data_IF_030636857274
#
_entry.id   IF_030636857274
#
_cell.length_a   1.000
_cell.length_b   1.000
_cell.length_c   1.000
_cell.angle_alpha   90.00
_cell.angle_beta   90.00
_cell.angle_gamma   90.00
#
_symmetry.space_group_name_H-M   'P 1'
#
loop_
_entity.id
_entity.type
_entity.pdbx_description
1 polymer ?
#
# COMPACT_ATOMS: atom_id res chain seq x y z
N UNK A 1 13.70 0.32 84.61
CA UNK A 1 12.62 0.43 83.90
C UNK A 1 13.28 0.74 82.42
N UNK A 2 14.00 0.04 81.52
CA UNK A 2 15.29 0.33 80.43
C UNK A 2 14.71 -0.42 79.24
N UNK A 3 14.50 0.20 78.69
CA UNK A 3 13.48 -0.12 77.13
C UNK A 3 14.73 0.31 76.28
N UNK A 4 15.47 -1.04 75.48
CA UNK A 4 16.61 -0.70 74.66
C UNK A 4 15.80 -0.73 73.31
N UNK A 5 15.69 0.23 72.09
CA UNK A 5 15.57 0.59 70.98
C UNK A 5 16.53 0.21 70.35
N UNK A 6 15.86 -1.56 69.54
CA UNK A 6 16.87 -1.40 68.53
C UNK A 6 16.58 -1.38 66.93
N UNK A 7 17.43 -0.30 66.52
CA UNK A 7 17.21 -0.19 65.13
C UNK A 7 16.97 -1.03 64.16
N UNK A 8 15.91 -1.54 62.95
CA UNK A 8 16.22 -2.19 61.97
C UNK A 8 16.36 -1.30 60.43
N UNK A 9 17.63 -1.74 60.20
CA UNK A 9 18.42 -1.90 59.27
C UNK A 9 17.70 -2.10 58.11
N UNK A 10 16.98 -1.31 57.17
CA UNK A 10 16.08 -1.36 55.67
C UNK A 10 17.48 -1.54 55.08
N UNK A 11 17.58 -3.14 54.34
CA UNK A 11 18.68 -3.14 53.27
C UNK A 11 17.59 -2.34 51.80
N UNK A 12 18.36 -1.23 51.23
CA UNK A 12 17.96 -1.01 49.78
C UNK A 12 18.69 -1.75 48.83
N UNK A 13 17.58 -2.91 48.24
CA UNK A 13 17.51 -4.13 47.17
C UNK A 13 17.90 -3.29 46.12
N UNK A 14 19.05 -2.33 45.32
CA UNK A 14 19.02 -1.76 44.14
C UNK A 14 18.86 -3.09 43.47
N UNK A 15 17.44 -2.94 42.28
CA UNK A 15 17.02 -3.54 41.22
C UNK A 15 18.29 -2.94 40.42
N UNK A 16 19.13 -3.70 39.90
CA UNK A 16 19.80 -3.36 38.68
C UNK A 16 19.24 -3.53 37.20
N UNK A 17 18.12 -2.72 36.51
CA UNK A 17 17.52 -3.35 35.50
C UNK A 17 18.78 -2.68 34.44
N UNK A 18 19.01 -3.88 33.88
CA UNK A 18 19.73 -4.30 32.84
C UNK A 18 18.89 -3.52 31.27
N UNK A 19 19.66 -2.45 31.25
CA UNK A 19 19.40 -1.91 30.11
C UNK A 19 19.97 -2.40 28.99
N UNK A 20 19.27 -3.25 27.99
CA UNK A 20 19.32 -3.97 26.96
C UNK A 20 19.75 -2.64 25.87
N UNK A 21 20.57 -2.56 25.27
CA UNK A 21 20.85 -1.48 24.09
C UNK A 21 20.16 -2.17 23.21
N UNK A 22 19.07 -0.66 22.81
CA UNK A 22 18.60 -1.24 21.26
C UNK A 22 19.14 -2.06 20.49
N UNK A 23 18.56 -3.11 19.75
CA UNK A 23 19.47 -3.91 18.62
C UNK A 23 19.37 -3.29 17.40
N UNK A 24 20.71 -2.42 16.94
CA UNK A 24 20.39 -1.69 15.26
C UNK A 24 20.03 -2.50 14.29
N UNK A 25 19.14 -2.27 13.47
CA UNK A 25 18.78 -3.72 12.23
C UNK A 25 20.29 -3.61 11.73
N UNK A 26 20.34 -4.94 11.24
CA UNK A 26 21.37 -5.02 10.42
C UNK A 26 21.27 -4.75 9.05
N UNK A 27 22.06 -4.23 8.18
CA UNK A 27 21.93 -4.07 6.50
C UNK A 27 22.61 -5.37 6.45
N UNK A 28 21.74 -6.14 4.86
CA UNK A 28 22.52 -6.76 4.33
C UNK A 28 22.95 -6.76 2.63
N UNK A 29 24.37 -7.10 3.20
CA UNK A 29 25.82 -6.68 1.88
C UNK A 29 25.65 -5.12 2.16
N UNK A 30 25.73 -4.78 3.18
CA UNK A 30 25.58 -2.87 3.19
C UNK A 30 24.70 -2.02 2.78
N UNK A 31 23.47 -3.05 2.11
CA UNK A 31 22.40 -2.42 1.35
C UNK A 31 21.27 -2.44 2.49
N UNK A 32 20.35 -1.01 2.47
CA UNK A 32 19.43 -0.86 3.53
C UNK A 32 17.81 -1.04 2.91
N UNK A 33 18.29 -1.73 1.69
CA UNK A 33 16.61 -2.14 1.17
C UNK A 33 16.83 -3.18 0.26
N UNK A 34 16.59 -4.14 0.88
CA UNK A 34 16.49 -5.82 -0.20
C UNK A 34 15.60 -6.46 0.18
N UNK A 35 15.65 -7.85 -1.02
CA UNK A 35 14.53 -8.49 -0.62
C UNK A 35 14.28 -9.81 -0.35
N UNK A 36 13.79 -10.49 0.64
CA UNK A 36 13.56 -11.73 0.96
C UNK A 36 12.35 -12.17 0.69
N UNK A 37 12.84 -13.63 1.14
CA UNK A 37 11.69 -14.92 1.31
C UNK A 37 11.23 -15.34 2.93
N UNK A 38 10.14 -15.60 2.55
CA UNK A 38 9.43 -15.83 3.84
C UNK A 38 9.33 -17.09 4.70
N UNK A 39 9.30 -17.04 5.63
CA UNK A 39 8.80 -18.63 5.90
C UNK A 39 7.38 -19.57 5.55
N UNK A 40 6.97 -18.55 4.96
CA UNK A 40 5.62 -19.29 4.10
C UNK A 40 5.49 -19.01 2.44
N UNK A 41 6.93 -19.03 2.19
CA UNK A 41 7.33 -18.60 0.61
C UNK A 41 6.92 -17.02 0.04
N UNK A 42 6.17 -16.39 0.78
CA UNK A 42 6.31 -14.81 0.10
C UNK A 42 7.26 -14.07 -0.04
N UNK A 43 7.43 -13.90 -1.08
CA UNK A 43 8.43 -12.15 -1.01
C UNK A 43 8.25 -11.04 -0.17
N UNK A 44 8.92 -10.51 -0.02
CA UNK A 44 9.04 -9.28 1.04
C UNK A 44 10.23 -8.58 0.12
N UNK A 45 9.89 -7.00 0.66
CA UNK A 45 10.93 -5.84 1.04
C UNK A 45 11.50 -5.30 2.11
N UNK A 46 12.37 -5.90 2.54
CA UNK A 46 12.99 -5.18 4.20
C UNK A 46 13.72 -3.62 4.08
N UNK A 47 13.49 -2.69 4.45
CA UNK A 47 13.55 -1.54 4.73
C UNK A 47 14.29 -1.73 5.93
N UNK A 48 16.02 -1.60 6.14
CA UNK A 48 16.70 -1.88 7.38
C UNK A 48 17.16 -0.19 7.72
N UNK A 49 17.81 -0.08 8.88
CA UNK A 49 18.49 1.05 9.64
C UNK A 49 17.75 2.09 9.82
N UNK A 50 16.57 1.82 10.17
CA UNK A 50 15.05 2.61 10.70
C UNK A 50 15.23 2.71 12.03
N UNK A 51 14.55 3.91 12.40
CA UNK A 51 14.22 3.90 14.08
C UNK A 51 13.19 3.37 14.37
N UNK A 52 12.79 2.68 15.74
CA UNK A 52 12.04 2.07 16.31
C UNK A 52 10.78 2.55 16.36
N UNK A 53 9.51 2.42 15.86
CA UNK A 53 8.04 2.91 15.11
C UNK A 53 8.08 4.32 14.20
N UNK A 54 9.29 4.46 13.25
CA UNK A 54 9.39 5.54 12.34
C UNK A 54 8.12 5.19 11.30
N UNK A 55 7.43 5.52 10.90
CA UNK A 55 6.33 5.47 9.73
C UNK A 55 7.37 5.98 8.37
N UNK A 56 7.15 5.12 7.73
CA UNK A 56 7.83 5.17 6.08
C UNK A 56 7.09 5.06 5.21
N UNK A 57 6.61 6.28 4.42
CA UNK A 57 5.67 5.99 3.29
C UNK A 57 6.34 5.45 2.20
N UNK A 58 5.50 4.64 1.83
CA UNK A 58 5.94 3.70 0.45
C UNK A 58 5.15 3.71 -0.89
N UNK A 59 5.36 4.52 -1.95
CA UNK A 59 4.02 4.75 -3.21
C UNK A 59 4.69 3.54 -4.20
N UNK A 60 3.56 2.84 -4.77
CA UNK A 60 3.89 2.40 -5.76
C UNK A 60 3.14 3.14 -6.81
N UNK A 61 4.25 3.73 -7.82
CA UNK A 61 3.49 4.09 -9.69
C UNK A 61 2.45 3.54 -10.14
N UNK A 62 2.97 2.36 -10.62
CA UNK A 62 1.88 1.24 -11.10
C UNK A 62 0.91 0.89 -10.22
N UNK A 63 0.54 1.12 -9.00
CA UNK A 63 -0.22 0.78 -8.77
C UNK A 63 -1.88 1.05 -9.04
N UNK A 64 -3.00 -0.02 -9.19
CA UNK A 64 -4.44 0.14 -9.69
C UNK A 64 -4.94 0.15 -8.44
N UNK A 65 -5.88 1.35 -8.60
CA UNK A 65 -7.21 1.26 -7.81
C UNK A 65 -8.90 0.97 -8.25
N UNK A 66 -9.07 -0.34 -7.73
CA UNK A 66 -10.55 -0.51 -8.30
C UNK A 66 -11.68 0.25 -7.64
N UNK A 67 -12.33 0.58 -8.25
CA UNK A 67 -14.08 0.90 -7.20
C UNK A 67 -14.94 0.10 -8.18
N UNK A 68 -15.94 -0.02 -7.38
CA UNK A 68 -17.17 -0.45 -7.91
C UNK A 68 -18.08 0.81 -8.24
N UNK A 69 -18.60 0.22 -9.33
CA UNK A 69 -19.61 1.81 -9.58
C UNK A 69 -21.07 1.00 -10.05
N UNK A 70 -22.21 1.41 -9.93
CA UNK A 70 -23.26 1.04 -10.34
C UNK A 70 -23.78 1.90 -11.94
N UNK A 71 -24.01 1.39 -12.91
CA UNK A 71 -25.26 1.87 -13.35
C UNK A 71 -26.42 2.38 -13.16
N UNK A 72 -26.39 3.69 -13.67
CA UNK A 72 -28.53 4.02 -13.01
C UNK A 72 -29.42 3.01 -13.92
N UNK A 73 -30.46 3.51 -13.61
CA UNK A 73 -31.88 2.75 -14.29
C UNK A 73 -31.34 3.07 -16.07
N UNK A 74 -30.66 3.98 -16.21
CA UNK A 74 -30.76 4.16 -17.87
C UNK A 74 -29.12 3.64 -18.42
N UNK A 75 -28.73 2.58 -17.82
CA UNK A 75 -27.38 2.11 -18.03
C UNK A 75 -26.49 3.01 -18.31
N UNK A 76 -26.41 3.93 -17.62
CA UNK A 76 -25.09 5.29 -17.35
C UNK A 76 -24.30 5.28 -16.26
N UNK A 77 -23.09 4.92 -16.65
CA UNK A 77 -22.03 4.87 -15.52
C UNK A 77 -21.65 6.31 -15.59
N UNK A 78 -21.47 7.54 -14.28
CA UNK A 78 -20.47 8.74 -14.81
C UNK A 78 -19.57 8.79 -14.17
N UNK A 79 -18.96 8.91 -14.88
CA UNK A 79 -17.12 8.34 -13.98
C UNK A 79 -16.34 10.08 -13.90
N UNK A 80 -16.54 10.76 -12.84
CA UNK A 80 -15.57 11.80 -12.25
C UNK A 80 -14.39 12.20 -11.72
N UNK A 81 -13.56 13.15 -12.39
CA UNK A 81 -12.36 13.10 -11.44
C UNK A 81 -12.84 13.60 -10.55
N UNK A 82 -11.53 13.27 -9.55
CA UNK A 82 -11.38 13.71 -7.94
C UNK A 82 -10.06 13.54 -8.24
N UNK A 83 -9.88 14.70 -6.82
CA UNK A 83 -8.19 15.02 -6.40
C UNK A 83 -7.50 13.90 -6.14
N UNK A 84 -8.12 12.58 -6.01
CA UNK A 84 -7.24 11.25 -5.46
C UNK A 84 -7.29 10.67 -6.16
N UNK A 85 -8.42 10.46 -6.92
CA UNK A 85 -8.36 9.82 -8.17
C UNK A 85 -8.80 10.42 -9.77
N UNK A 86 -7.81 10.98 -10.07
CA UNK A 86 -7.90 11.60 -11.81
C UNK A 86 -8.28 10.57 -12.59
N UNK A 87 -9.79 11.48 -13.08
CA UNK A 87 -10.33 10.87 -14.84
C UNK A 87 -8.96 9.86 -15.36
N UNK A 88 -8.81 11.02 -15.77
CA UNK A 88 -7.25 10.78 -16.53
C UNK A 88 -6.40 9.16 -16.49
N UNK A 89 -6.79 9.01 -15.35
CA UNK A 89 -6.06 7.41 -15.38
C UNK A 89 -6.90 6.41 -15.08
N UNK A 90 -8.22 6.77 -15.89
CA UNK A 90 -9.34 5.40 -15.95
C UNK A 90 -8.30 4.54 -16.62
N UNK A 91 -8.30 3.24 -16.47
CA UNK A 91 -7.91 1.91 -17.49
C UNK A 91 -8.53 1.40 -18.15
N UNK A 92 -9.75 0.82 -17.22
CA UNK A 92 -10.87 -0.36 -17.93
C UNK A 92 -12.18 -0.05 -16.88
N UNK A 93 -13.37 -0.64 -17.63
CA UNK A 93 -14.39 -0.84 -17.03
C UNK A 93 -14.94 -2.54 -17.37
N UNK A 94 -15.15 -2.94 -16.17
CA UNK A 94 -15.10 -4.31 -16.11
C UNK A 94 -14.14 -5.34 -17.01
N UNK A 95 -12.95 -5.11 -17.00
CA UNK A 95 -11.57 -5.47 -18.12
C UNK A 95 -12.21 -4.67 -19.30
N UNK A 96 -12.85 -4.03 -19.74
CA UNK A 96 -12.49 -3.47 -21.01
C UNK A 96 -11.55 -2.21 -20.80
N UNK A 97 -10.88 -2.25 -21.54
CA UNK A 97 -9.74 -1.09 -22.06
C UNK A 97 -10.76 0.31 -22.47
N UNK A 98 -10.27 1.48 -21.48
CA UNK A 98 -10.92 2.99 -22.04
C UNK A 98 -10.04 3.42 -22.48
N UNK A 99 -9.95 3.95 -23.82
CA UNK A 99 -9.18 5.40 -24.46
C UNK A 99 -10.19 6.70 -24.12
N UNK A 100 -9.75 6.99 -23.49
CA UNK A 100 -10.57 8.10 -22.97
C UNK A 100 -9.72 9.33 -24.25
N UNK A 101 -9.04 8.87 -24.59
CA UNK A 101 -8.38 9.74 -25.89
C UNK A 101 -9.58 9.78 -27.43
N UNK A 102 -9.69 8.44 -27.54
CA UNK A 102 -10.34 8.51 -28.40
C UNK A 102 -12.30 8.66 -28.09
N UNK A 103 -12.99 8.83 -26.80
CA UNK A 103 -14.15 9.32 -27.03
C UNK A 103 -14.63 10.08 -27.11
N UNK A 104 -15.70 10.14 -27.93
CA UNK A 104 -16.68 11.85 -28.65
C UNK A 104 -17.21 12.44 -27.41
N UNK A 105 -17.02 13.52 -27.31
CA UNK A 105 -17.57 14.55 -26.62
C UNK A 105 -18.97 14.64 -26.87
N UNK A 106 -20.00 14.47 -25.92
CA UNK A 106 -21.47 14.62 -26.44
C UNK A 106 -21.97 15.23 -24.81
N UNK A 107 -23.04 15.59 -24.90
CA UNK A 107 -24.04 15.95 -24.14
C UNK A 107 -24.72 14.66 -22.89
N UNK A 108 -24.57 14.60 -21.99
CA UNK A 108 -25.50 13.80 -21.56
C UNK A 108 -26.84 14.19 -21.37
N UNK A 109 -27.82 12.48 -21.88
CA UNK A 109 -29.01 12.69 -22.06
C UNK A 109 -29.38 12.39 -20.93
N UNK A 110 -31.29 12.69 -20.79
CA UNK A 110 -31.49 12.71 -19.64
C UNK A 110 -32.26 11.34 -19.41
N UNK A 111 -32.22 10.82 -18.22
CA UNK A 111 -33.05 9.42 -17.93
C UNK A 111 -33.96 9.63 -17.30
N UNK A 112 -35.22 8.99 -18.10
CA UNK A 112 -37.11 9.11 -17.92
C UNK A 112 -37.12 7.95 -17.97
N UNK A 113 -37.86 7.64 -16.66
CA UNK A 113 -38.83 6.10 -16.65
C UNK A 113 -37.42 5.09 -16.48
N UNK A 114 -36.68 4.93 -16.47
CA UNK A 114 -35.80 4.04 -16.88
C UNK A 114 -35.13 3.91 -18.41
N UNK A 115 -35.04 5.35 -19.19
CA UNK A 115 -35.03 4.76 -20.53
C UNK A 115 -34.22 6.30 -20.69
N UNK A 116 -33.44 6.45 -21.77
CA UNK A 116 -32.73 7.62 -22.10
C UNK A 116 -32.89 7.91 -22.87
N UNK A 117 -33.27 9.57 -23.24
CA UNK A 117 -33.96 10.21 -24.08
C UNK A 117 -33.62 10.43 -25.16
N UNK A 118 -32.16 9.70 -25.03
CA UNK A 118 -31.23 9.82 -26.32
C UNK A 118 -31.25 8.60 -26.48
N UNK A 119 -30.90 7.56 -27.07
CA UNK A 119 -30.40 6.32 -27.23
C UNK A 119 -28.27 6.90 -26.97
N UNK A 120 -27.97 5.95 -26.51
CA UNK A 120 -26.52 6.01 -26.52
C UNK A 120 -26.14 4.42 -26.62
N UNK A 121 -25.06 3.87 -27.53
CA UNK A 121 -24.80 2.34 -27.78
C UNK A 121 -23.03 2.60 -27.91
N UNK A 122 -22.53 3.74 -27.37
CA UNK A 122 -20.87 3.33 -27.36
C UNK A 122 -20.83 4.53 -25.84
N UNK A 123 -19.55 4.45 -25.36
CA UNK A 123 -19.11 4.96 -24.38
C UNK A 123 -18.21 7.07 -25.12
N UNK A 124 -18.92 7.69 -24.04
CA UNK A 124 -18.40 8.80 -24.46
C UNK A 124 -18.10 10.12 -23.36
N UNK A 125 -17.58 11.15 -23.76
CA UNK A 125 -17.23 12.40 -22.98
C UNK A 125 -18.25 13.50 -22.50
N UNK A 126 -18.40 13.93 -21.52
CA UNK A 126 -19.02 15.33 -21.61
C UNK A 126 -18.07 16.49 -21.93
N UNK A 127 -18.89 17.56 -22.12
CA UNK A 127 -18.02 19.17 -22.02
C UNK A 127 -17.56 19.04 -20.50
N UNK A 128 -17.87 18.76 -19.87
CA UNK A 128 -17.37 18.40 -18.12
C UNK A 128 -15.80 17.93 -18.00
N UNK A 129 -15.71 17.03 -19.10
CA UNK A 129 -14.52 15.68 -19.38
C UNK A 129 -14.94 14.24 -18.23
N UNK A 130 -16.48 14.78 -17.78
CA UNK A 130 -16.56 13.52 -17.08
C UNK A 130 -16.74 12.17 -18.81
N UNK A 131 -16.50 11.12 -17.72
CA UNK A 131 -16.31 9.72 -18.86
C UNK A 131 -17.71 9.13 -18.48
N UNK A 132 -18.26 8.98 -19.43
CA UNK A 132 -19.59 8.22 -19.74
C UNK A 132 -19.33 7.07 -20.01
N UNK A 133 -19.87 5.84 -19.46
CA UNK A 133 -19.91 4.45 -20.19
C UNK A 133 -20.94 3.73 -20.12
N UNK A 134 -21.25 2.98 -21.37
CA UNK A 134 -22.85 2.32 -21.38
C UNK A 134 -23.08 1.27 -21.13
N UNK A 135 -23.59 0.86 -20.30
CA UNK A 135 -23.46 -0.56 -19.75
C UNK A 135 -25.25 -0.81 -19.48
N UNK A 136 -25.56 -2.79 -18.91
CA UNK A 136 -26.57 -2.85 -18.71
C UNK A 136 -27.14 -2.00 -17.35
N UNK A 137 -28.54 -1.51 -17.81
CA UNK A 137 -29.25 -0.92 -16.24
C UNK A 137 -28.84 -1.69 -14.61
N UNK A 138 -28.77 -0.52 -13.48
CA UNK A 138 -28.74 -1.14 -12.45
C UNK A 138 -27.85 -2.45 -12.00
N UNK A 139 -26.62 -2.48 -13.11
CA UNK A 139 -25.76 -3.53 -12.79
C UNK A 139 -24.58 -2.75 -12.09
N UNK A 140 -23.92 -3.51 -11.47
CA UNK A 140 -22.69 -2.79 -10.35
C UNK A 140 -21.39 -3.44 -11.75
N UNK A 141 -20.25 -2.76 -11.49
CA UNK A 141 -18.75 -3.08 -12.53
C UNK A 141 -18.21 -2.64 -11.70
N UNK A 142 -16.17 -3.05 -11.94
CA UNK A 142 -15.56 -2.57 -11.61
C UNK A 142 -14.83 -1.82 -12.45
N UNK A 143 -14.66 -0.69 -11.97
CA UNK A 143 -13.85 0.75 -12.25
C UNK A 143 -12.05 0.30 -11.81
N UNK A 144 -11.06 0.30 -12.55
CA UNK A 144 -10.14 0.08 -12.61
C UNK A 144 -9.17 1.55 -13.22
N UNK A 145 -8.23 1.89 -12.49
CA UNK A 145 -7.34 3.44 -12.14
C UNK A 145 -6.07 3.69 -11.83
N UNK A 146 -4.88 3.85 -13.03
CA UNK A 146 -3.70 4.19 -12.52
C UNK A 146 -4.00 5.24 -11.79
N UNK A 147 -2.35 5.71 -11.13
CA UNK A 147 -2.27 6.90 -10.56
C UNK A 147 -1.39 6.52 -9.32
N UNK A 148 -0.72 5.63 -8.72
CA UNK A 148 -0.15 5.27 -8.03
C UNK A 148 -0.81 5.06 -6.69
N UNK A 149 -0.09 3.81 -6.10
CA UNK A 149 -0.69 4.09 -4.25
C UNK A 149 0.22 4.79 -3.27
N UNK A 150 0.21 5.04 -2.02
CA UNK A 150 1.21 5.07 -1.46
C UNK A 150 0.40 4.19 -0.02
N UNK A 151 1.42 3.89 1.13
CA UNK A 151 0.79 2.63 2.03
C UNK A 151 1.93 3.78 3.04
N UNK A 152 1.74 3.27 4.45
CA UNK A 152 2.47 3.88 5.27
C UNK A 152 3.18 2.39 6.24
N UNK A 153 4.18 2.29 6.30
CA UNK A 153 4.68 0.93 6.75
C UNK A 153 5.40 1.21 8.04
N UNK A 154 5.87 0.32 9.22
CA UNK A 154 6.10 0.57 10.41
C UNK A 154 7.79 0.05 11.07
N UNK A 155 8.44 0.52 11.06
CA UNK A 155 9.66 0.36 11.79
C UNK A 155 9.88 -0.50 13.16
N UNK A 156 10.02 -2.10 12.97
CA UNK A 156 9.53 -2.54 14.41
C UNK A 156 10.37 -2.11 15.61
N UNK A 157 10.86 -2.73 16.73
CA UNK A 157 11.73 -2.30 17.64
C UNK A 157 13.22 -2.78 17.24
N UNK A 158 13.30 -3.84 16.27
CA UNK A 158 14.98 -3.50 16.18
C UNK A 158 15.26 -2.98 14.59
N UNK A 159 14.42 -2.01 14.17
CA UNK A 159 14.85 -1.01 13.20
C UNK A 159 14.46 -1.25 11.85
N UNK A 160 13.58 -2.57 11.29
CA UNK A 160 13.43 -3.15 10.10
C UNK A 160 11.73 -2.79 10.19
N UNK A 161 11.58 -2.27 8.93
CA UNK A 161 9.91 -2.23 8.41
C UNK A 161 10.04 -3.15 7.50
N UNK A 162 8.67 -3.58 6.80
CA UNK A 162 8.32 -4.67 6.03
C UNK A 162 7.62 -4.22 4.96
N UNK A 163 7.83 -4.55 3.49
CA UNK A 163 6.78 -3.94 2.83
C UNK A 163 6.32 -5.85 1.91
N UNK A 164 5.02 -5.93 2.44
CA UNK A 164 4.95 -7.40 1.62
C UNK A 164 3.68 -7.10 0.84
N UNK A 165 3.38 -8.42 -0.03
CA UNK A 165 2.77 -8.44 -1.14
C UNK A 165 1.39 -8.69 -0.35
N UNK A 166 0.79 -8.10 -0.88
CA UNK A 166 -1.42 -8.14 -0.61
C UNK A 166 -1.96 -7.59 -1.28
N UNK A 167 -3.08 -8.14 -1.65
CA UNK A 167 -4.04 -7.91 -2.84
C UNK A 167 -4.14 -6.95 -3.76
N UNK A 168 -3.55 -5.48 -3.05
CA UNK A 168 -3.60 -4.86 -3.69
C UNK A 168 -1.92 -4.32 -4.52
N UNK A 169 -1.10 -4.96 -3.20
CA UNK A 169 0.59 -4.33 -3.70
C UNK A 169 1.05 -5.43 -3.67
N UNK A 170 1.06 -6.68 -4.58
CA UNK A 170 1.15 -7.55 -5.17
C UNK A 170 3.01 -7.30 -5.78
N UNK A 171 3.49 -7.95 -5.17
CA UNK A 171 4.87 -7.48 -5.29
C UNK A 171 5.73 -8.64 -6.29
N UNK A 172 4.54 -9.29 -7.12
CA UNK A 172 5.11 -10.65 -8.11
C UNK A 172 4.81 -9.45 -9.27
N UNK A 173 3.71 -9.17 -9.56
CA UNK A 173 3.21 -8.23 -10.67
C UNK A 173 4.38 -7.51 -10.78
N UNK A 174 4.08 -7.54 -12.31
CA UNK A 174 5.32 -6.45 -13.14
C UNK A 174 5.36 -4.97 -13.13
N UNK A 175 3.96 -4.64 -12.48
CA UNK A 175 3.32 -3.13 -13.06
C UNK A 175 3.79 -2.38 -11.56
N UNK A 176 4.24 -3.28 -10.64
CA UNK A 176 4.29 -3.02 -9.18
C UNK A 176 6.00 -3.52 -8.96
N UNK A 177 7.35 -3.44 -10.23
CA UNK A 177 8.04 -3.97 -9.66
C UNK A 177 8.73 -2.19 -9.35
N UNK A 178 8.59 -1.42 -9.63
CA UNK A 178 8.83 -0.03 -9.57
C UNK A 178 8.34 0.77 -7.98
N UNK A 179 8.57 0.93 -7.11
CA UNK A 179 8.30 1.65 -5.94
C UNK A 179 9.63 2.40 -5.42
N UNK A 180 8.78 3.67 -4.53
CA UNK A 180 9.52 4.22 -3.70
C UNK A 180 9.66 4.64 -2.26
N UNK A 181 10.04 4.59 -1.75
CA UNK A 181 10.58 4.87 -0.05
C UNK A 181 11.16 6.31 -0.20
N UNK A 182 9.83 7.17 0.91
CA UNK A 182 10.19 8.39 0.83
C UNK A 182 10.91 9.43 -0.13
N UNK A 183 10.24 8.57 -1.44
CA UNK A 183 10.37 9.47 -2.92
C UNK A 183 11.87 9.00 -3.18
N UNK A 184 12.63 8.17 -2.77
CA UNK A 184 13.99 7.33 -3.15
C UNK A 184 13.31 6.08 -3.98
N UNK A 185 13.67 6.46 -5.80
CA UNK A 185 13.17 5.17 -6.08
C UNK A 185 14.32 3.78 -6.04
N UNK A 186 13.06 2.65 -6.32
CA UNK A 186 14.05 1.41 -6.17
C UNK A 186 13.14 0.38 -7.29
N UNK A 187 13.55 -0.86 -7.52
CA UNK A 187 12.84 -1.70 -8.53
C UNK A 187 12.99 -2.71 -7.45
N UNK A 188 12.46 -3.89 -7.47
CA UNK A 188 12.47 -4.96 -7.02
C UNK A 188 13.21 -5.94 -7.47
N UNK A 189 12.61 -6.31 -8.45
CA UNK A 189 13.68 -7.04 -9.66
C UNK A 189 15.27 -6.79 -8.94
N UNK A 190 15.62 -5.56 -9.10
CA UNK A 190 17.39 -5.27 -8.90
C UNK A 190 17.97 -5.18 -7.40
N UNK A 191 17.18 -5.40 -6.77
CA UNK A 191 17.32 -5.32 -5.02
C UNK A 191 18.12 -6.68 -4.78
N UNK A 192 19.00 -6.65 -3.94
CA UNK A 192 19.86 -7.71 -3.22
C UNK A 192 19.20 -8.79 -2.87
N UNK A 193 19.59 -10.04 -3.08
CA UNK A 193 18.38 -11.12 -2.22
C UNK A 193 19.22 -11.75 -1.13
N UNK A 194 18.41 -11.50 0.49
CA UNK A 194 18.92 -11.92 1.40
C UNK A 194 18.20 -13.37 1.80
N UNK A 195 17.87 -14.34 0.65
CA UNK A 195 17.38 -15.71 1.04
C UNK A 195 15.96 -15.51 2.34
N UNK A 196 16.59 -15.30 3.61
CA UNK A 196 15.55 -15.43 4.40
C UNK A 196 15.37 -14.23 5.15
N UNK A 197 14.07 -14.10 5.90
CA UNK A 197 14.09 -12.23 6.52
C UNK A 197 14.44 -12.21 7.74
N UNK A 198 15.13 -11.14 8.67
CA UNK A 198 15.30 -11.13 10.04
C UNK A 198 14.20 -11.20 10.71
N UNK A 199 14.21 -11.45 12.18
CA UNK A 199 13.27 -11.40 12.79
C UNK A 199 13.57 -10.82 14.14
N UNK A 200 12.63 -10.18 14.65
CA UNK A 200 13.06 -8.91 15.54
C UNK A 200 11.87 -9.93 16.57
N UNK A 201 12.34 -10.65 18.02
CA UNK A 201 11.74 -10.94 19.39
C UNK A 201 11.99 -10.64 20.24
N UNK A 202 11.03 -9.78 20.59
CA UNK A 202 11.68 -8.83 22.15
C UNK A 202 12.57 -8.25 22.12
N UNK A 203 12.43 -7.37 21.17
CA UNK A 203 13.48 -6.27 20.73
C UNK A 203 15.13 -7.04 20.92
N UNK A 204 15.50 -7.95 20.69
CA UNK A 204 16.45 -8.75 19.51
C UNK A 204 16.04 -9.06 18.80
N UNK A 205 16.94 -8.82 17.72
CA UNK A 205 17.40 -9.34 16.35
C UNK A 205 17.93 -10.97 15.91
N UNK A 206 17.59 -11.54 15.37
CA UNK A 206 17.97 -12.58 14.85
C UNK A 206 17.93 -12.22 13.31
N UNK A 207 19.16 -12.83 12.72
CA UNK A 207 19.42 -12.81 11.21
C UNK A 207 19.70 -14.35 10.56
N UNK A 208 18.66 -14.90 9.64
CA UNK A 208 19.57 -16.15 9.02
C UNK A 208 20.88 -16.24 9.39
N UNK A 209 21.46 -17.38 9.40
CA UNK A 209 23.21 -17.12 9.45
C UNK A 209 23.69 -17.48 7.72
N UNK A 210 23.02 -17.21 6.99
CA UNK A 210 23.63 -17.33 5.62
C UNK A 210 23.63 -16.14 5.46
N UNK A 211 23.22 -14.66 6.18
CA UNK A 211 23.27 -13.33 5.68
C UNK A 211 24.34 -12.97 5.64
#
# INVERSE_FOLDING_TARGET
MNIKQRAARLGLIGLAVAMAAPAFAQTYSGNNVYKVTRSNGSEAVILANRSPGERISVTFPGAVSSRRVTANPCGLIVLRSTSTVPISNLLSVDGAAIDQTSLPTQLLPRCVDGTLEEARSNDFKTGAGEVVIVKSPNTVYEASFSGGRSRNVTANACGFASITSTSTYDLTRPELDAFEVMGSPYQISTLPAAGLEPVCRTGSLYVPAAW
#
